data_IF_678657714410
#
_entry.id   IF_678657714410
#
_cell.length_a   1.000
_cell.length_b   1.000
_cell.length_c   1.000
_cell.angle_alpha   90.00
_cell.angle_beta   90.00
_cell.angle_gamma   90.00
#
_symmetry.space_group_name_H-M   'P 1'
#
loop_
_entity.id
_entity.type
_entity.pdbx_description
1 polymer ?
#
# COMPACT_ATOMS: atom_id res chain seq x y z
N UNK A 1 -6.36 31.45 -26.89
CA UNK A 1 -6.20 30.14 -26.68
C UNK A 1 -6.62 29.99 -25.30
N UNK A 2 -8.38 29.38 -24.67
CA UNK A 2 -8.36 29.05 -23.47
C UNK A 2 -7.68 28.09 -23.53
N UNK A 3 -6.81 27.68 -22.59
CA UNK A 3 -6.02 26.52 -21.60
C UNK A 3 -6.97 25.32 -21.29
N UNK A 4 -6.85 24.20 -22.32
CA UNK A 4 -8.03 23.69 -22.00
C UNK A 4 -7.05 22.37 -20.74
N UNK A 5 -7.87 22.56 -19.67
CA UNK A 5 -8.18 21.94 -18.01
C UNK A 5 -7.50 20.23 -18.47
N UNK A 6 -6.30 19.80 -17.82
CA UNK A 6 -6.16 18.35 -17.75
C UNK A 6 -6.52 18.04 -16.92
N UNK A 7 -7.39 16.46 -17.17
CA UNK A 7 -7.63 15.97 -16.07
C UNK A 7 -6.93 14.50 -16.03
N UNK A 8 -6.72 14.16 -14.90
CA UNK A 8 -6.13 12.62 -14.56
C UNK A 8 -6.92 11.60 -13.83
N UNK A 9 -7.13 10.29 -13.99
CA UNK A 9 -7.99 9.66 -12.64
C UNK A 9 -7.20 8.61 -12.55
N UNK A 10 -6.56 8.36 -11.54
CA UNK A 10 -5.75 6.65 -10.95
C UNK A 10 -6.64 6.20 -10.13
N UNK A 11 -6.09 4.79 -10.33
CA UNK A 11 -7.41 3.65 -9.68
C UNK A 11 -6.34 2.96 -9.03
N UNK A 12 -6.90 2.25 -7.44
CA UNK A 12 -5.82 1.38 -7.41
C UNK A 12 -7.17 0.15 -6.28
N UNK A 13 -7.01 -0.72 -7.22
CA UNK A 13 -7.66 -2.07 -6.84
C UNK A 13 -6.36 -3.06 -6.00
N UNK A 14 -5.80 -2.47 -4.71
CA UNK A 14 -4.74 -3.26 -3.93
C UNK A 14 -5.73 -3.15 -2.50
N UNK A 15 -4.34 -3.19 -1.56
CA UNK A 15 -5.51 -3.21 -0.36
C UNK A 15 -6.09 -1.93 -0.12
N UNK A 16 -7.21 -2.00 0.46
CA UNK A 16 -7.82 -0.58 0.71
C UNK A 16 -8.10 0.43 -0.80
N UNK A 17 -8.81 -0.40 -1.90
CA UNK A 17 -9.13 0.29 -3.14
C UNK A 17 -9.54 1.58 -2.90
N UNK A 18 -8.96 2.59 -3.94
CA UNK A 18 -8.94 4.10 -4.14
C UNK A 18 -8.72 4.92 -5.45
N UNK A 19 -9.31 6.04 -5.44
CA UNK A 19 -9.45 6.57 -6.97
C UNK A 19 -8.74 8.08 -6.31
N UNK A 20 -8.54 8.45 -7.27
CA UNK A 20 -7.80 10.11 -6.85
C UNK A 20 -7.92 10.73 -8.57
N UNK A 21 -7.98 12.26 -8.21
CA UNK A 21 -8.29 13.13 -9.32
C UNK A 21 -7.38 13.84 -9.54
N UNK A 22 -6.67 14.26 -10.17
CA UNK A 22 -5.88 14.91 -10.72
C UNK A 22 -6.10 16.16 -11.67
N UNK A 23 -6.12 17.52 -11.43
CA UNK A 23 -6.33 18.51 -12.43
C UNK A 23 -5.45 19.59 -12.23
N UNK A 24 -4.84 19.68 -13.74
CA UNK A 24 -3.40 20.84 -14.11
C UNK A 24 -2.21 21.00 -12.93
N UNK A 25 -1.95 19.21 -12.56
CA UNK A 25 -0.67 18.71 -11.67
C UNK A 25 -1.32 19.07 -9.80
N UNK A 26 -2.49 19.38 -9.84
CA UNK A 26 -2.94 19.79 -8.39
C UNK A 26 -3.94 17.98 -8.36
N UNK A 27 -3.61 17.26 -7.28
CA UNK A 27 -4.42 16.12 -6.82
C UNK A 27 -5.70 17.26 -5.97
N UNK A 28 -6.74 17.40 -6.69
CA UNK A 28 -7.88 18.16 -6.10
C UNK A 28 -8.85 16.83 -5.23
N UNK A 29 -9.24 15.88 -5.07
CA UNK A 29 -9.48 14.81 -4.94
C UNK A 29 -8.99 13.08 -4.64
N UNK A 30 -9.53 12.60 -3.39
CA UNK A 30 -8.84 11.39 -3.10
C UNK A 30 -9.65 10.46 -2.52
N UNK A 31 -10.47 9.17 -2.81
CA UNK A 31 -10.95 8.67 -1.12
C UNK A 31 -10.91 7.25 -1.38
N UNK A 32 -10.78 6.47 -0.98
CA UNK A 32 -10.71 4.94 -0.20
C UNK A 32 -12.60 4.45 -1.11
N UNK A 33 -12.39 3.22 -1.18
CA UNK A 33 -13.81 2.46 -1.50
C UNK A 33 -14.35 2.76 -0.27
N UNK A 34 -13.73 1.85 0.49
CA UNK A 34 -14.55 1.78 2.03
C UNK A 34 -15.50 2.50 2.93
N UNK A 35 -14.86 4.07 2.34
CA UNK A 35 -15.68 5.28 2.55
C UNK A 35 -17.45 5.37 2.46
N UNK A 36 -17.22 4.55 1.33
CA UNK A 36 -18.81 4.51 0.49
C UNK A 36 -19.18 2.93 0.85
N UNK A 37 -18.69 1.99 0.95
CA UNK A 37 -18.58 0.77 0.81
C UNK A 37 -19.14 0.40 2.55
N UNK A 38 -18.52 0.86 3.62
CA UNK A 38 -18.38 0.62 4.90
C UNK A 38 -17.59 -0.47 5.23
N UNK A 39 -16.92 -1.02 4.25
CA UNK A 39 -16.11 -2.13 4.59
C UNK A 39 -14.76 -1.89 4.51
N UNK A 40 -14.15 -1.79 6.04
CA UNK A 40 -12.40 -1.61 6.20
C UNK A 40 -11.79 -2.56 5.36
N UNK A 41 -10.59 -1.54 4.37
CA UNK A 41 -9.53 -2.32 3.75
C UNK A 41 -10.01 -3.30 2.95
N UNK A 42 -11.03 -2.92 1.87
CA UNK A 42 -11.82 -3.23 0.63
C UNK A 42 -10.90 -3.39 -0.16
N UNK A 43 -10.74 -4.79 -0.92
CA UNK A 43 -10.29 -5.21 -1.85
C UNK A 43 -11.41 -4.88 -3.24
N UNK A 44 -11.35 -4.15 -4.24
CA UNK A 44 -12.46 -4.16 -5.44
C UNK A 44 -12.40 -3.12 -6.16
N UNK A 45 -12.99 -2.84 -7.17
CA UNK A 45 -12.90 -2.02 -7.95
C UNK A 45 -13.66 -0.74 -7.36
N UNK A 46 -12.67 0.28 -7.19
CA UNK A 46 -13.61 1.33 -6.21
C UNK A 46 -14.84 1.88 -7.23
N UNK A 47 -15.51 1.73 -7.10
CA UNK A 47 -16.73 2.05 -8.43
C UNK A 47 -17.60 3.79 -7.55
N UNK A 48 -17.93 3.67 -6.23
CA UNK A 48 -18.04 4.58 -5.51
C UNK A 48 -16.79 5.86 -5.37
N UNK A 49 -15.96 5.32 -5.21
CA UNK A 49 -14.42 6.63 -5.25
C UNK A 49 -14.00 6.82 -6.95
N UNK A 50 -14.41 6.46 -7.63
CA UNK A 50 -14.39 6.94 -8.93
C UNK A 50 -14.99 7.60 -9.43
N UNK A 51 -16.51 7.27 -9.01
CA UNK A 51 -17.92 8.27 -9.16
C UNK A 51 -17.68 9.63 -8.40
N UNK A 52 -17.30 9.51 -7.09
CA UNK A 52 -17.03 10.50 -6.31
C UNK A 52 -15.85 12.17 -6.99
N UNK A 53 -14.83 11.29 -7.43
CA UNK A 53 -13.96 11.62 -8.01
C UNK A 53 -14.36 12.60 -9.27
N UNK A 54 -14.89 12.14 -10.87
CA UNK A 54 -15.84 12.75 -11.34
C UNK A 54 -16.89 13.80 -11.09
N UNK A 55 -17.81 13.24 -9.64
CA UNK A 55 -18.90 14.14 -9.56
C UNK A 55 -18.43 15.50 -8.91
N UNK A 56 -16.82 15.74 -7.69
CA UNK A 56 -16.45 16.45 -7.49
C UNK A 56 -16.16 17.69 -8.04
N UNK A 57 -15.19 17.09 -9.29
CA UNK A 57 -15.04 18.41 -10.38
C UNK A 57 -16.05 18.56 -11.33
N UNK A 58 -17.11 18.27 -11.42
CA UNK A 58 -18.89 18.00 -11.92
C UNK A 58 -18.03 17.89 -13.80
N UNK A 59 -17.12 17.17 -13.86
CA UNK A 59 -17.20 16.40 -15.20
C UNK A 59 -17.52 15.00 -15.81
N UNK A 60 -17.29 14.28 -16.64
CA UNK A 60 -17.75 13.25 -17.33
C UNK A 60 -16.40 12.61 -18.01
N UNK A 61 -16.25 11.22 -17.64
CA UNK A 61 -15.04 10.50 -18.48
C UNK A 61 -14.54 11.04 -19.82
N UNK A 62 -15.34 11.43 -20.68
CA UNK A 62 -14.81 11.83 -22.12
C UNK A 62 -13.51 12.90 -21.72
N UNK A 63 -14.11 13.82 -20.82
CA UNK A 63 -12.80 15.27 -20.40
C UNK A 63 -11.58 14.71 -19.57
N UNK A 64 -11.25 13.38 -19.52
CA UNK A 64 -10.16 13.49 -18.94
C UNK A 64 -9.35 12.93 -19.75
N UNK A 65 -8.06 13.54 -19.37
CA UNK A 65 -6.95 12.95 -20.35
C UNK A 65 -6.53 11.82 -20.48
N UNK A 66 -6.35 11.21 -19.33
CA UNK A 66 -5.75 9.73 -19.65
C UNK A 66 -6.31 9.83 -18.07
N UNK A 67 -6.59 7.92 -17.79
CA UNK A 67 -6.45 6.90 -17.05
C UNK A 67 -5.66 5.83 -16.38
N UNK A 68 -5.16 5.62 -15.22
CA UNK A 68 -4.54 4.47 -14.96
C UNK A 68 -4.99 3.75 -13.75
N UNK A 69 -4.83 2.57 -13.87
CA UNK A 69 -4.72 1.47 -12.89
C UNK A 69 -3.24 1.16 -12.48
N UNK A 70 -3.06 1.66 -10.72
CA UNK A 70 -1.96 1.61 -10.40
C UNK A 70 -0.68 0.23 -9.77
N UNK A 71 -1.33 -0.93 -10.40
CA UNK A 71 -0.36 -2.18 -10.53
C UNK A 71 -0.60 -2.58 -12.31
N UNK A 72 0.28 -3.36 -12.88
CA UNK A 72 1.08 -3.83 -14.03
C UNK A 72 1.04 -5.07 -13.79
N UNK A 73 1.38 -5.95 -13.01
CA UNK A 73 1.69 -7.27 -12.86
C UNK A 73 1.03 -8.08 -11.43
N UNK A 74 -0.27 -7.54 -11.73
CA UNK A 74 -1.12 -8.23 -10.38
C UNK A 74 -1.87 -8.99 -10.92
N UNK A 75 -1.73 -10.03 -9.90
CA UNK A 75 -2.33 -11.74 -10.14
C UNK A 75 -3.75 -12.05 -10.21
N UNK A 76 -4.76 -11.33 -11.07
CA UNK A 76 -6.11 -11.65 -11.01
C UNK A 76 -6.80 -12.76 -10.22
N UNK A 77 -6.22 -13.98 -10.20
CA UNK A 77 -6.64 -14.64 -8.83
C UNK A 77 -6.04 -14.08 -7.54
N UNK A 78 -5.20 -13.74 -7.20
CA UNK A 78 -4.83 -13.20 -5.69
C UNK A 78 -5.91 -11.96 -6.06
N UNK A 79 -6.15 -11.09 -6.71
CA UNK A 79 -7.25 -9.94 -6.35
C UNK A 79 -8.57 -10.80 -6.00
N UNK A 80 -9.28 -11.17 -6.79
CA UNK A 80 -10.37 -11.85 -6.94
C UNK A 80 -10.54 -12.97 -5.44
N UNK A 81 -9.46 -13.49 -5.17
CA UNK A 81 -9.36 -13.69 -4.02
C UNK A 81 -9.34 -13.31 -2.66
N UNK A 82 -8.83 -12.24 -2.75
CA UNK A 82 -7.90 -12.20 -1.69
C UNK A 82 -8.72 -10.64 -1.11
N UNK A 83 -10.21 -11.13 -0.49
CA UNK A 83 -11.11 -10.27 -0.02
C UNK A 83 -10.47 -10.73 1.63
N UNK A 84 -9.19 -10.66 1.78
CA UNK A 84 -8.54 -10.77 3.48
C UNK A 84 -9.45 -9.86 4.48
N UNK A 85 -9.67 -8.34 3.98
CA UNK A 85 -10.85 -7.94 4.81
C UNK A 85 -11.46 -8.57 5.70
N UNK A 86 -12.21 -9.51 4.41
CA UNK A 86 -13.33 -10.64 5.28
C UNK A 86 -12.79 -11.71 6.10
N UNK A 87 -11.75 -11.80 6.31
CA UNK A 87 -10.79 -12.89 7.08
C UNK A 87 -10.71 -13.08 8.59
N UNK A 88 -11.16 -13.68 9.02
CA UNK A 88 -11.16 -13.64 10.73
C UNK A 88 -9.75 -14.26 10.92
N UNK A 89 -9.60 -14.07 12.34
CA UNK A 89 -7.82 -14.76 12.46
C UNK A 89 -7.85 -16.09 12.14
N UNK A 90 -8.54 -16.97 12.80
CA UNK A 90 -8.38 -18.70 11.94
C UNK A 90 -8.67 -18.81 10.54
N UNK A 91 -9.03 -18.00 9.83
CA UNK A 91 -8.67 -18.05 8.28
C UNK A 91 -7.80 -17.79 7.91
N UNK A 92 -6.90 -16.47 8.20
CA UNK A 92 -5.66 -16.44 8.23
C UNK A 92 -4.70 -17.17 8.58
N UNK A 93 -5.02 -18.21 9.61
CA UNK A 93 -3.86 -19.34 9.88
C UNK A 93 -3.94 -20.34 8.39
N UNK A 94 -5.59 -20.72 8.61
CA UNK A 94 -5.79 -21.51 7.76
C UNK A 94 -4.97 -21.10 5.74
N UNK A 95 -5.28 -19.91 5.59
CA UNK A 95 -4.69 -19.27 4.33
C UNK A 95 -3.12 -19.30 4.43
N UNK A 96 -2.27 -18.89 5.67
CA UNK A 96 -0.62 -19.06 5.43
C UNK A 96 -0.32 -20.32 5.75
N UNK A 97 -1.22 -21.30 6.46
CA UNK A 97 -0.53 -22.73 6.75
C UNK A 97 -0.66 -23.34 5.47
N UNK A 98 -1.85 -23.63 4.47
CA UNK A 98 -2.48 -23.84 3.19
C UNK A 98 -1.07 -23.35 2.13
N UNK A 99 -0.87 -22.42 2.51
CA UNK A 99 0.05 -21.37 1.29
C UNK A 99 1.14 -22.47 1.39
N UNK A 100 2.11 -21.90 2.87
CA UNK A 100 3.83 -22.18 2.69
C UNK A 100 3.66 -24.01 2.84
N UNK A 101 2.72 -24.54 3.66
CA UNK A 101 2.37 -26.02 3.57
C UNK A 101 2.22 -27.01 2.36
N UNK A 102 1.25 -26.06 1.81
CA UNK A 102 1.04 -27.01 0.20
C UNK A 102 2.47 -26.25 -0.56
N UNK A 103 2.57 -25.15 -1.24
CA UNK A 103 3.92 -25.05 -1.33
C UNK A 103 4.89 -26.02 -1.10
N UNK A 104 5.32 -25.84 0.09
CA UNK A 104 6.34 -26.82 0.53
C UNK A 104 6.64 -28.38 -0.27
N UNK A 105 5.54 -28.97 -0.79
CA UNK A 105 4.86 -30.37 -1.09
C UNK A 105 4.62 -30.16 -2.24
N UNK A 106 5.16 -28.85 -3.16
CA UNK A 106 4.65 -28.60 -4.28
C UNK A 106 3.03 -28.65 -5.04
N UNK A 107 2.20 -28.28 -4.46
CA UNK A 107 0.83 -28.52 -4.22
C UNK A 107 -0.11 -27.24 -4.27
N UNK A 108 1.00 -26.29 -5.70
CA UNK A 108 0.22 -25.02 -5.46
C UNK A 108 -1.48 -24.72 -5.64
N UNK A 109 -1.70 -25.94 -6.79
CA UNK A 109 -3.15 -25.97 -7.22
C UNK A 109 -4.06 -26.47 -6.24
N UNK A 110 -3.81 -26.67 -5.41
CA UNK A 110 -4.86 -27.39 -3.91
C UNK A 110 -5.20 -25.87 -3.19
N UNK A 111 -3.72 -25.03 -2.88
CA UNK A 111 -3.79 -23.46 -2.43
C UNK A 111 -5.03 -22.56 -3.34
N UNK A 112 -4.95 -22.74 -4.50
CA UNK A 112 -5.66 -21.90 -5.19
C UNK A 112 -6.66 -22.38 -5.48
N UNK A 113 -7.32 -23.77 -5.41
CA UNK A 113 -8.95 -24.19 -5.83
C UNK A 113 -9.56 -23.18 -4.52
N UNK A 114 -8.64 -23.93 -3.27
CA UNK A 114 -9.34 -23.64 -2.10
C UNK A 114 -9.75 -22.09 -1.51
N UNK A 115 -8.94 -21.21 -2.38
CA UNK A 115 -9.03 -19.17 -2.03
C UNK A 115 -9.96 -19.15 -3.42
N UNK A 116 -10.50 -20.03 -4.01
CA UNK A 116 -11.49 -19.15 -5.58
C UNK A 116 -12.86 -20.57 -5.02
N UNK A 117 -13.15 -21.20 -4.63
CA UNK A 117 -13.92 -22.16 -4.63
C UNK A 117 -14.54 -20.98 -3.25
N UNK A 118 -14.30 -20.86 -2.44
CA UNK A 118 -15.26 -20.04 -1.16
C UNK A 118 -15.46 -18.71 -1.73
N UNK A 119 -17.01 -18.82 -2.21
CA UNK A 119 -17.57 -17.98 -2.82
C UNK A 119 -18.32 -16.70 -1.97
N UNK A 120 -17.88 -17.13 -0.65
CA UNK A 120 -18.06 -16.08 0.67
C UNK A 120 -17.11 -14.78 0.49
N UNK A 121 -15.83 -14.98 -0.14
CA UNK A 121 -14.87 -14.24 -0.20
C UNK A 121 -15.38 -13.39 -1.44
N UNK A 122 -16.34 -13.34 -2.59
CA UNK A 122 -16.22 -12.49 -3.32
C UNK A 122 -17.36 -11.20 -3.40
N UNK A 123 -16.51 -10.61 -3.83
CA UNK A 123 -17.76 -9.35 -3.62
C UNK A 123 -18.71 -9.24 -4.66
N UNK A 124 -19.77 -9.11 -4.11
CA UNK A 124 -20.92 -9.58 -5.15
C UNK A 124 -21.26 -7.95 -6.04
N UNK A 125 -20.79 -6.76 -5.31
CA UNK A 125 -20.98 -5.64 -6.54
C UNK A 125 -19.89 -5.05 -7.12
N UNK A 126 -18.77 -6.52 -7.24
CA UNK A 126 -17.55 -5.98 -7.80
C UNK A 126 -18.29 -6.09 -9.60
N UNK A 127 -17.95 -5.33 -10.28
CA UNK A 127 -18.64 -4.89 -11.73
C UNK A 127 -17.34 -5.78 -12.65
N UNK A 128 -16.61 -6.06 -11.99
CA UNK A 128 -15.22 -6.52 -13.04
C UNK A 128 -15.56 -7.84 -13.04
N UNK A 129 -15.86 -8.43 -14.86
CA UNK A 129 -15.85 -9.90 -14.70
C UNK A 129 -14.66 -10.86 -14.60
N UNK A 130 -14.76 -11.83 -14.02
CA UNK A 130 -13.53 -12.72 -14.18
C UNK A 130 -13.92 -14.12 -14.38
N UNK A 131 -15.00 -13.91 -15.30
CA UNK A 131 -15.39 -15.35 -16.43
C UNK A 131 -14.19 -16.23 -16.97
N UNK A 132 -13.45 -15.22 -17.52
CA UNK A 132 -12.47 -15.77 -17.56
C UNK A 132 -11.19 -16.36 -16.75
N UNK A 133 -11.09 -16.79 -15.97
CA UNK A 133 -10.65 -17.74 -14.32
C UNK A 133 -10.86 -19.14 -13.89
N UNK A 134 -10.39 -19.67 -15.08
CA UNK A 134 -10.77 -21.05 -14.53
C UNK A 134 -9.27 -21.68 -14.26
N UNK A 135 -9.03 -21.82 -12.36
CA UNK A 135 -7.99 -22.46 -12.06
C UNK A 135 -7.92 -23.84 -12.52
N UNK A 136 -6.99 -24.01 -13.23
CA UNK A 136 -6.18 -25.55 -13.23
C UNK A 136 -4.57 -25.92 -13.57
N UNK A 137 -4.27 -26.69 -14.02
CA UNK A 137 -2.60 -26.75 -14.29
C UNK A 137 -2.20 -25.46 -14.90
N UNK A 138 -3.30 -25.18 -16.51
CA UNK A 138 -2.95 -24.28 -17.34
C UNK A 138 -2.72 -22.89 -17.11
N UNK A 139 -3.37 -22.72 -16.00
CA UNK A 139 -3.08 -21.24 -14.91
C UNK A 139 -1.90 -21.18 -14.85
N UNK A 140 -0.86 -22.04 -14.28
CA UNK A 140 0.71 -21.63 -13.78
C UNK A 140 1.22 -21.69 -15.09
N UNK A 141 1.02 -22.35 -16.48
CA UNK A 141 1.94 -22.57 -17.20
C UNK A 141 1.31 -21.22 -18.04
N UNK A 142 0.30 -20.59 -18.20
CA UNK A 142 0.12 -19.89 -18.93
C UNK A 142 -0.75 -18.21 -17.56
N UNK A 143 0.25 -18.09 -16.65
CA UNK A 143 -0.03 -16.41 -16.14
C UNK A 143 -0.12 -15.31 -17.28
N UNK A 144 0.81 -15.21 -17.63
CA UNK A 144 0.59 -13.63 -18.53
C UNK A 144 -0.55 -13.97 -19.77
N UNK A 145 -1.36 -14.47 -19.92
CA UNK A 145 -2.11 -14.87 -20.78
C UNK A 145 -3.71 -14.39 -19.81
N UNK A 146 -3.63 -15.16 -18.91
CA UNK A 146 -4.96 -14.34 -17.33
C UNK A 146 -4.53 -13.29 -17.51
N UNK A 147 -3.55 -12.57 -17.04
CA UNK A 147 -2.95 -11.09 -16.76
C UNK A 147 -3.23 -10.50 -18.13
N UNK A 148 -3.12 -10.94 -18.95
CA UNK A 148 -3.61 -9.96 -20.11
C UNK A 148 -5.28 -9.87 -20.56
N UNK A 149 -6.03 -10.96 -20.14
CA UNK A 149 -6.99 -11.05 -20.33
C UNK A 149 -7.65 -10.12 -18.96
N UNK A 150 -7.18 -10.22 -17.93
CA UNK A 150 -7.46 -8.87 -16.76
C UNK A 150 -7.38 -7.90 -17.13
N UNK A 151 -6.17 -7.42 -17.66
CA UNK A 151 -6.26 -6.33 -18.26
C UNK A 151 -7.35 -5.43 -18.82
N UNK A 152 -7.40 -6.34 -20.08
CA UNK A 152 -8.46 -6.44 -20.83
C UNK A 152 -10.05 -6.38 -20.06
N UNK A 153 -10.20 -6.95 -19.42
CA UNK A 153 -11.53 -6.88 -18.68
C UNK A 153 -11.43 -5.91 -17.39
N UNK A 154 -10.33 -5.07 -17.25
CA UNK A 154 -10.47 -3.85 -16.26
C UNK A 154 -10.85 -2.36 -17.37
N UNK A 155 -9.77 -2.77 -18.46
CA UNK A 155 -10.12 -1.55 -19.30
C UNK A 155 -11.71 -1.14 -20.09
N UNK A 156 -12.04 -2.36 -19.83
CA UNK A 156 -13.71 -2.49 -20.66
C UNK A 156 -14.69 -1.58 -19.94
N UNK A 157 -14.43 -2.61 -18.02
CA UNK A 157 -15.12 -2.16 -16.91
C UNK A 157 -15.16 -0.54 -16.94
N UNK A 158 -13.74 -0.28 -17.01
CA UNK A 158 -13.74 1.56 -16.76
C UNK A 158 -14.31 1.94 -17.91
N UNK A 159 -14.05 1.90 -19.34
CA UNK A 159 -14.22 2.19 -20.19
C UNK A 159 -16.01 2.25 -20.26
N UNK A 160 -17.11 1.12 -19.83
CA UNK A 160 -18.52 1.23 -20.09
C UNK A 160 -18.52 2.38 -18.98
N UNK A 161 -18.38 2.30 -17.47
CA UNK A 161 -18.51 2.28 -16.43
C UNK A 161 -18.54 4.13 -16.42
N UNK A 162 -17.13 4.79 -16.78
CA UNK A 162 -17.42 6.07 -17.11
C UNK A 162 -17.27 6.98 -18.50
N UNK A 163 -17.65 6.14 -19.61
CA UNK A 163 -17.75 6.38 -21.16
C UNK A 163 -16.64 7.29 -21.13
N UNK A 164 -15.10 6.44 -21.04
CA UNK A 164 -13.39 7.09 -21.19
C UNK A 164 -13.13 6.38 -22.66
N UNK A 165 -12.50 6.98 -23.73
CA UNK A 165 -11.92 5.93 -24.59
C UNK A 165 -10.74 4.99 -24.26
N UNK A 166 -10.89 3.99 -24.23
CA UNK A 166 -9.85 2.45 -23.85
C UNK A 166 -8.42 2.62 -24.12
N UNK A 167 -8.31 4.11 -25.10
CA UNK A 167 -6.72 4.64 -26.19
C UNK A 167 -6.05 5.46 -24.66
N UNK A 168 -6.98 5.75 -23.78
CA UNK A 168 -6.74 6.59 -22.55
C UNK A 168 -6.11 6.14 -21.72
N UNK A 169 -6.22 4.46 -21.14
CA UNK A 169 -6.73 3.84 -20.44
C UNK A 169 -5.20 3.12 -20.20
N UNK A 170 -4.05 3.24 -19.39
CA UNK A 170 -3.09 2.62 -19.14
C UNK A 170 -2.96 2.19 -17.38
N UNK A 171 -1.98 0.92 -17.98
CA UNK A 171 -1.29 0.49 -16.44
C UNK A 171 0.21 1.27 -15.59
N UNK A 172 0.83 1.41 -14.78
CA UNK A 172 1.43 2.30 -14.21
C UNK A 172 2.06 0.72 -12.83
N UNK A 173 3.58 0.87 -12.88
CA UNK A 173 3.76 -0.20 -11.65
C UNK A 173 3.12 0.39 -10.22
N UNK A 174 3.28 -0.76 -9.32
CA UNK A 174 3.15 -0.10 -7.86
C UNK A 174 3.74 0.66 -7.09
N UNK A 175 5.01 0.13 -7.46
CA UNK A 175 6.29 0.59 -6.61
C UNK A 175 7.01 2.14 -7.39
N UNK A 176 6.53 2.41 -8.67
CA UNK A 176 6.27 3.54 -9.37
C UNK A 176 5.60 4.74 -9.00
N UNK A 177 4.09 3.80 -8.54
CA UNK A 177 3.34 4.60 -7.77
C UNK A 177 3.77 5.50 -6.51
N UNK A 178 4.55 4.37 -5.84
CA UNK A 178 4.97 4.71 -4.22
C UNK A 178 5.76 5.83 -5.06
N UNK A 179 6.72 5.42 -5.40
CA UNK A 179 7.90 6.68 -5.14
C UNK A 179 7.45 8.10 -6.28
N UNK A 180 6.60 8.08 -7.33
CA UNK A 180 6.11 9.23 -7.64
C UNK A 180 5.20 10.20 -6.62
N UNK A 181 4.35 9.03 -5.94
CA UNK A 181 3.94 10.36 -4.33
C UNK A 181 4.64 10.70 -3.20
N UNK A 182 5.87 9.57 -3.09
CA UNK A 182 7.13 9.96 -2.39
C UNK A 182 7.63 11.17 -2.39
N UNK A 183 8.19 11.57 -3.89
CA UNK A 183 8.91 12.27 -4.58
C UNK A 183 7.69 13.96 -4.83
N UNK A 184 6.58 13.47 -5.59
CA UNK A 184 5.98 14.69 -5.76
C UNK A 184 5.13 15.21 -4.55
N UNK A 185 4.46 14.55 -3.88
CA UNK A 185 3.91 14.84 -2.49
C UNK A 185 4.89 15.43 -1.38
N UNK A 186 5.97 14.90 -1.95
CA UNK A 186 6.87 16.17 -0.73
C UNK A 186 7.31 17.21 -0.80
N UNK A 187 8.06 18.09 -0.14
CA UNK A 187 8.62 19.31 -0.12
C UNK A 187 9.76 19.36 -0.22
N UNK A 188 10.78 18.34 -0.90
CA UNK A 188 11.83 18.18 -1.27
C UNK A 188 12.02 18.14 -3.01
N UNK A 189 11.16 18.38 -3.42
CA UNK A 189 11.18 18.64 -5.37
C UNK A 189 12.19 19.95 -5.63
N UNK A 190 12.79 19.21 -6.55
CA UNK A 190 13.91 20.15 -7.28
C UNK A 190 15.12 19.88 -6.54
N UNK A 191 15.11 19.22 -5.84
CA UNK A 191 16.19 18.99 -4.69
C UNK A 191 16.61 18.12 -4.88
N UNK A 192 17.77 17.45 -5.28
CA UNK A 192 18.21 15.70 -5.43
C UNK A 192 18.34 15.47 -4.17
N UNK A 193 17.22 14.02 -4.34
CA UNK A 193 16.60 13.57 -2.87
C UNK A 193 16.33 11.62 -3.36
N UNK A 194 16.92 11.13 -2.28
CA UNK A 194 16.82 9.58 -2.34
C UNK A 194 15.21 9.39 -2.06
N UNK A 195 14.61 8.10 -3.04
CA UNK A 195 13.51 8.03 -2.49
C UNK A 195 13.19 6.60 -2.97
N UNK A 196 12.64 5.91 -1.13
CA UNK A 196 12.97 4.47 -1.11
C UNK A 196 11.66 4.17 -0.91
N UNK A 197 11.26 3.15 -1.74
CA UNK A 197 9.73 2.61 -1.49
C UNK A 197 10.05 0.65 -0.64
N UNK A 198 9.32 0.57 0.40
CA UNK A 198 9.76 -0.55 0.91
C UNK A 198 8.10 -1.10 1.62
N UNK A 199 7.51 -2.35 0.87
CA UNK A 199 6.55 -2.74 1.05
C UNK A 199 6.51 -4.19 1.03
N UNK A 200 5.31 -4.90 1.38
CA UNK A 200 5.21 -6.37 1.54
C UNK A 200 5.50 -7.36 0.37
N UNK A 201 4.53 -6.29 -0.41
CA UNK A 201 4.65 -7.08 -2.28
C UNK A 201 3.72 -6.17 -3.08
N UNK A 202 4.60 -5.83 -4.44
CA UNK A 202 3.76 -5.11 -5.13
C UNK A 202 4.59 -5.23 -6.83
N UNK A 203 3.63 -5.90 -7.97
CA UNK A 203 4.19 -6.14 -9.32
C UNK A 203 5.39 -6.81 -9.21
N UNK A 204 5.24 -8.33 -8.18
CA UNK A 204 6.44 -9.03 -8.42
C UNK A 204 7.90 -8.33 -7.36
N UNK A 205 7.94 -7.30 -6.64
CA UNK A 205 9.03 -6.22 -6.34
C UNK A 205 8.05 -5.77 -4.22
N UNK A 206 9.18 -5.68 -3.71
CA UNK A 206 8.75 -5.88 -2.25
C UNK A 206 9.76 -4.08 -1.67
N UNK A 207 10.51 -3.95 -2.51
CA UNK A 207 11.84 -2.84 -2.52
C UNK A 207 11.85 -1.89 -3.97
N UNK A 208 12.18 -0.42 -3.38
CA UNK A 208 12.94 0.12 -4.53
C UNK A 208 13.70 1.26 -4.14
N UNK A 209 14.84 1.84 -5.03
CA UNK A 209 15.28 2.79 -4.81
C UNK A 209 15.57 3.28 -5.71
N UNK A 210 15.35 4.75 -5.54
CA UNK A 210 15.81 6.13 -6.61
C UNK A 210 16.47 6.69 -6.08
N UNK A 211 16.60 7.87 -7.20
CA UNK A 211 17.64 9.18 -6.72
C UNK A 211 16.68 9.86 -7.74
N UNK A 212 16.19 11.37 -7.11
CA UNK A 212 15.22 12.16 -7.48
C UNK A 212 16.75 13.48 -8.20
N UNK A 213 16.12 13.96 -9.32
CA UNK A 213 16.65 15.16 -9.76
C UNK A 213 16.46 16.23 -10.33
N UNK A 214 16.06 17.47 -10.12
CA UNK A 214 14.97 18.14 -10.89
C UNK A 214 13.85 17.61 -11.66
N UNK A 215 12.84 16.94 -11.00
CA UNK A 215 11.68 16.66 -10.68
C UNK A 215 12.10 15.50 -11.69
N UNK A 216 13.14 14.56 -12.20
CA UNK A 216 13.51 13.55 -13.04
C UNK A 216 13.17 12.32 -11.89
N UNK A 217 12.98 11.06 -11.64
CA UNK A 217 13.59 9.84 -11.06
C UNK A 217 14.18 9.10 -11.78
N UNK A 218 14.86 8.55 -11.46
CA UNK A 218 15.99 7.14 -12.00
C UNK A 218 16.17 6.01 -10.80
N UNK A 219 15.81 5.00 -11.21
CA UNK A 219 15.82 3.41 -10.59
C UNK A 219 17.20 3.24 -10.36
N UNK A 220 17.73 2.85 -9.19
CA UNK A 220 18.98 2.74 -9.06
C UNK A 220 18.89 1.42 -8.92
N UNK A 221 17.83 0.84 -7.73
CA UNK A 221 17.80 -0.57 -7.36
C UNK A 221 16.18 -1.13 -7.53
N UNK A 222 16.27 -2.47 -7.39
CA UNK A 222 14.85 -2.80 -7.21
C UNK A 222 15.44 -3.93 -5.98
N UNK A 223 13.94 -4.61 -5.03
CA UNK A 223 14.17 -6.06 -4.65
C UNK A 223 12.58 -6.89 -4.83
N UNK A 224 12.92 -8.35 -4.69
CA UNK A 224 11.75 -8.79 -4.34
C UNK A 224 12.27 -9.85 -3.37
N UNK A 225 13.00 -9.37 -2.19
CA UNK A 225 13.63 -10.45 -1.17
C UNK A 225 13.34 -9.74 0.42
N UNK A 226 12.75 -8.38 0.27
CA UNK A 226 12.51 -8.10 1.51
C UNK A 226 11.39 -8.38 2.34
N UNK A 227 11.85 -9.42 2.89
CA UNK A 227 10.83 -10.43 3.85
C UNK A 227 10.25 -9.19 5.31
N UNK A 228 10.62 -7.49 5.70
CA UNK A 228 10.49 -6.94 6.84
C UNK A 228 8.66 -7.33 6.56
N UNK A 229 7.73 -6.83 5.74
CA UNK A 229 6.22 -6.65 6.00
C UNK A 229 5.84 -7.87 6.17
N UNK A 230 6.53 -9.05 5.12
CA UNK A 230 6.08 -9.92 6.02
C UNK A 230 6.46 -10.96 7.43
N UNK A 231 7.12 -11.17 7.84
CA UNK A 231 7.73 -11.10 9.18
C UNK A 231 6.73 -10.35 10.29
N UNK A 232 6.54 -9.26 9.54
CA UNK A 232 5.65 -8.12 10.71
C UNK A 232 4.33 -8.87 10.51
N UNK A 233 3.62 -9.62 9.34
CA UNK A 233 2.56 -10.01 9.09
C UNK A 233 2.27 -11.08 9.93
N UNK A 234 3.31 -11.98 10.10
CA UNK A 234 2.97 -13.09 10.85
C UNK A 234 3.07 -13.36 12.11
N UNK A 235 4.35 -12.21 12.41
CA UNK A 235 4.27 -11.22 13.88
C UNK A 235 2.29 -11.12 14.24
N UNK A 236 2.25 -10.26 13.27
CA UNK A 236 0.92 -9.81 13.94
C UNK A 236 -0.20 -11.60 14.21
N UNK A 237 -0.09 -12.36 13.37
CA UNK A 237 -0.99 -13.38 13.06
C UNK A 237 -0.67 -14.43 14.77
N UNK A 238 0.69 -14.38 14.86
CA UNK A 238 1.11 -15.21 15.60
C UNK A 238 0.79 -15.01 17.23
N UNK A 239 0.71 -13.29 17.04
CA UNK A 239 0.51 -12.87 18.64
C UNK A 239 -0.98 -12.86 18.56
N UNK A 240 -1.75 -13.34 18.16
CA UNK A 240 -3.36 -13.60 17.61
C UNK A 240 -4.43 -12.03 17.19
N UNK A 241 -3.13 -11.30 16.74
CA UNK A 241 -3.78 -10.35 15.74
C UNK A 241 -4.12 -10.58 14.63
N UNK A 242 -5.16 -9.49 14.05
CA UNK A 242 -5.00 -9.34 12.68
C UNK A 242 -4.30 -9.02 11.67
N UNK A 243 -3.96 -9.69 10.45
CA UNK A 243 -2.89 -9.13 9.43
C UNK A 243 -3.47 -8.08 8.74
N UNK A 244 -2.36 -7.43 8.14
CA UNK A 244 -3.14 -6.20 7.00
C UNK A 244 -4.24 -5.35 7.52
N UNK A 245 -4.35 -5.46 9.27
CA UNK A 245 -4.72 -4.15 9.48
C UNK A 245 -4.16 -3.90 10.93
N UNK A 246 -3.50 -4.97 11.73
CA UNK A 246 -2.64 -4.92 13.25
C UNK A 246 -1.39 -4.83 13.88
N UNK A 247 -0.88 -4.39 12.37
CA UNK A 247 0.76 -5.10 12.55
C UNK A 247 1.11 -3.35 13.27
N UNK A 248 0.35 -2.34 13.67
CA UNK A 248 1.28 -0.88 14.24
C UNK A 248 0.76 -1.19 15.76
N UNK A 249 0.01 -2.13 16.09
CA UNK A 249 -0.12 -2.82 17.50
C UNK A 249 1.05 -3.43 17.87
N UNK A 250 1.58 -4.49 16.84
CA UNK A 250 2.96 -5.17 17.29
C UNK A 250 4.32 -3.76 16.81
N UNK A 251 4.02 -3.15 16.33
CA UNK A 251 5.04 -1.84 16.65
C UNK A 251 4.44 -1.01 17.72
N UNK A 252 3.29 -1.20 18.40
CA UNK A 252 3.18 -0.57 19.66
C UNK A 252 3.58 -1.12 21.24
N UNK A 253 3.62 -2.59 20.84
CA UNK A 253 3.96 -3.38 21.67
C UNK A 253 5.61 -3.62 21.78
N UNK A 254 6.68 -3.08 20.69
CA UNK A 254 7.81 -3.38 20.74
C UNK A 254 8.41 -2.36 22.12
N UNK A 255 8.15 -1.24 22.72
CA UNK A 255 8.83 -0.52 23.83
C UNK A 255 8.81 -0.89 25.13
N UNK A 256 7.79 -2.07 25.20
CA UNK A 256 7.42 -2.97 26.47
C UNK A 256 8.76 -3.96 26.41
N UNK A 257 9.52 -4.29 25.46
CA UNK A 257 10.15 -5.74 25.34
C UNK A 257 11.73 -5.20 26.36
N UNK A 258 12.20 -6.13 27.13
CA UNK A 258 13.16 -5.92 27.43
C UNK A 258 14.40 -6.74 26.93
N UNK A 259 15.20 -5.32 26.92
CA UNK A 259 16.47 -5.87 25.67
C UNK A 259 16.85 -7.10 25.96
N UNK A 260 17.55 -7.98 26.82
CA UNK A 260 17.78 -8.98 27.29
C UNK A 260 16.71 -10.27 26.39
N UNK A 261 15.69 -10.19 26.62
CA UNK A 261 14.85 -10.59 25.83
C UNK A 261 14.18 -11.01 24.75
N UNK A 262 14.15 -9.29 24.39
CA UNK A 262 14.17 -9.24 23.04
C UNK A 262 15.28 -9.90 21.82
N UNK A 263 16.36 -9.59 22.30
CA UNK A 263 17.81 -10.25 21.76
C UNK A 263 17.40 -11.97 21.60
N UNK A 264 17.06 -12.56 22.76
CA UNK A 264 16.60 -13.98 22.15
C UNK A 264 15.92 -13.94 21.03
N UNK A 265 14.90 -13.37 21.69
CA UNK A 265 13.73 -13.84 20.20
C UNK A 265 14.37 -13.22 18.89
N UNK A 266 14.99 -11.87 18.85
CA UNK A 266 15.65 -11.32 17.57
C UNK A 266 16.75 -12.62 16.90
N UNK A 267 17.42 -13.33 17.91
CA UNK A 267 18.59 -14.53 17.31
C UNK A 267 18.02 -15.19 16.35
N UNK A 268 16.79 -15.62 16.94
CA UNK A 268 15.74 -16.40 15.78
C UNK A 268 15.89 -16.08 14.37
N UNK A 269 15.64 -14.38 14.14
CA UNK A 269 15.69 -13.76 12.91
C UNK A 269 16.37 -13.07 11.91
N UNK A 270 17.54 -12.69 12.68
CA UNK A 270 18.59 -11.59 12.54
C UNK A 270 19.15 -12.01 11.42
N UNK A 271 19.62 -13.76 10.72
CA UNK A 271 19.78 -13.68 9.98
C UNK A 271 19.08 -14.30 8.42
N UNK A 272 17.75 -14.62 8.96
CA UNK A 272 16.32 -14.50 7.47
C UNK A 272 16.99 -13.64 6.51
N UNK A 273 17.17 -12.22 6.55
CA UNK A 273 17.45 -11.06 5.28
C UNK A 273 18.76 -10.57 6.01
N UNK A 274 19.51 -9.90 4.89
CA UNK A 274 20.34 -8.91 5.08
C UNK A 274 20.67 -7.59 4.01
N UNK A 275 21.30 -7.02 4.32
CA UNK A 275 21.76 -5.63 3.42
C UNK A 275 22.61 -5.95 2.40
N UNK A 276 22.42 -6.32 0.87
CA UNK A 276 23.47 -6.37 -0.15
C UNK A 276 23.44 -5.20 -0.79
N UNK A 277 24.53 -4.27 -0.74
CA UNK A 277 24.34 -3.29 -1.72
C UNK A 277 23.21 -2.03 -0.79
N UNK A 278 22.56 -1.76 -2.23
CA UNK A 278 20.79 -0.99 -2.19
C UNK A 278 19.57 -1.90 -2.32
N UNK A 279 19.85 -3.28 -1.94
CA UNK A 279 19.47 -4.14 -1.53
C UNK A 279 18.34 -5.18 -0.21
N UNK A 280 18.25 -4.82 0.41
CA UNK A 280 17.32 -6.15 1.33
C UNK A 280 17.31 -7.59 0.60
N UNK A 281 18.29 -8.49 1.37
CA UNK A 281 17.81 -9.36 0.48
C UNK A 281 18.43 -10.92 1.47
N UNK A 282 17.40 -11.76 0.99
CA UNK A 282 17.26 -12.92 1.68
C UNK A 282 18.54 -13.54 1.92
N UNK A 283 19.02 -14.35 3.66
CA UNK A 283 20.25 -15.00 3.44
C UNK A 283 19.83 -16.35 4.09
N UNK A 284 19.45 -16.53 5.24
CA UNK A 284 19.23 -17.68 5.93
C UNK A 284 18.06 -18.13 5.96
N UNK A 285 17.25 -17.94 5.01
CA UNK A 285 15.59 -17.71 5.25
C UNK A 285 15.08 -19.27 4.95
N UNK A 286 14.35 -19.76 6.11
CA UNK A 286 13.57 -20.95 6.04
C UNK A 286 12.45 -21.36 5.04
N UNK A 287 12.27 -22.37 3.58
CA UNK A 287 11.45 -22.57 2.66
C UNK A 287 10.04 -21.97 3.20
N UNK A 288 9.75 -22.67 4.17
CA UNK A 288 8.48 -22.32 5.16
C UNK A 288 8.65 -21.05 6.65
N UNK A 289 8.97 -20.14 5.98
CA UNK A 289 9.00 -18.90 6.48
C UNK A 289 7.69 -18.74 8.41
N UNK A 290 6.51 -19.27 7.84
CA UNK A 290 5.54 -19.14 9.06
C UNK A 290 5.99 -19.78 9.75
N UNK A 291 5.73 -21.50 9.78
CA UNK A 291 5.89 -22.32 10.81
C UNK A 291 7.24 -22.32 11.45
N UNK A 292 8.31 -21.63 10.56
CA UNK A 292 9.66 -22.08 11.14
C UNK A 292 9.70 -20.51 12.20
N UNK A 293 8.90 -19.32 12.08
CA UNK A 293 8.34 -18.34 13.04
C UNK A 293 7.90 -19.21 14.57
N UNK A 294 6.76 -19.41 14.02
CA UNK A 294 5.85 -20.48 14.95
C UNK A 294 6.58 -20.94 16.02
N UNK A 295 7.88 -22.33 15.78
CA UNK A 295 8.57 -22.54 16.38
C UNK A 295 9.62 -22.12 17.16
N UNK A 296 10.10 -21.22 16.25
CA UNK A 296 11.23 -20.27 17.02
C UNK A 296 10.47 -19.38 17.95
N UNK A 297 9.75 -19.25 17.67
CA UNK A 297 9.13 -18.09 18.86
C UNK A 297 8.43 -18.56 20.11
N UNK A 298 8.06 -19.89 20.01
CA UNK A 298 7.08 -20.80 21.33
C UNK A 298 7.78 -20.29 22.63
N UNK A 299 7.21 -20.01 23.23
CA UNK A 299 7.26 -19.54 24.94
C UNK A 299 7.88 -17.85 24.59
N UNK A 300 8.64 -17.35 24.17
CA UNK A 300 8.60 -16.12 23.93
C UNK A 300 7.01 -14.90 24.51
N UNK A 301 7.18 -14.23 25.00
CA UNK A 301 6.52 -13.03 25.12
C UNK A 301 6.24 -12.14 24.28
N UNK A 302 4.94 -11.68 23.66
CA UNK A 302 4.22 -11.11 23.06
C UNK A 302 4.85 -9.46 22.45
N UNK A 303 5.84 -9.15 23.62
CA UNK A 303 6.16 -7.66 23.64
C UNK A 303 7.82 -8.07 23.23
N UNK A 304 8.43 -9.55 23.74
CA UNK A 304 9.97 -9.79 23.16
C UNK A 304 9.30 -9.69 21.48
N UNK A 305 8.99 -10.24 21.32
CA UNK A 305 8.92 -10.88 19.55
C UNK A 305 8.46 -9.58 19.09
N UNK A 306 7.45 -8.56 19.62
CA UNK A 306 7.34 -7.11 18.81
C UNK A 306 8.90 -6.35 18.97
N UNK A 307 9.39 -6.32 19.85
CA UNK A 307 11.12 -5.75 19.50
C UNK A 307 11.73 -6.40 19.27
N UNK A 308 11.79 -7.64 18.78
CA UNK A 308 12.76 -8.26 17.81
C UNK A 308 12.26 -8.06 16.40
N UNK A 309 11.00 -7.86 16.19
CA UNK A 309 10.92 -7.50 14.41
C UNK A 309 10.97 -6.29 14.20
N UNK A 310 10.93 -5.22 15.22
CA UNK A 310 11.09 -4.11 15.41
C UNK A 310 12.08 -3.98 15.48
N UNK A 311 13.51 -4.17 16.04
CA UNK A 311 14.64 -4.17 15.82
C UNK A 311 15.42 -4.84 14.72
N UNK A 312 14.76 -5.45 14.14
CA UNK A 312 15.29 -6.16 13.14
C UNK A 312 14.89 -5.28 11.85
N UNK A 313 14.13 -5.02 11.88
CA UNK A 313 13.40 -3.73 10.44
C UNK A 313 13.95 -2.59 10.99
N UNK A 314 14.43 -2.07 11.98
CA UNK A 314 15.25 -0.74 12.09
C UNK A 314 16.94 -0.97 11.62
N UNK A 315 17.75 -2.39 12.01
CA UNK A 315 18.62 -2.15 11.69
C UNK A 315 19.08 -2.68 10.43
N UNK A 316 17.99 -3.45 9.30
CA UNK A 316 17.72 -3.41 8.18
C UNK A 316 17.47 -2.15 7.62
N UNK A 317 16.96 -1.30 8.01
CA UNK A 317 16.87 0.26 7.36
C UNK A 317 17.84 0.64 7.44
N UNK A 318 18.69 0.90 8.48
CA UNK A 318 19.46 1.86 9.05
C UNK A 318 20.81 1.46 8.05
N UNK A 319 21.16 0.07 7.89
CA UNK A 319 21.98 -0.31 7.09
C UNK A 319 21.67 -0.20 5.67
N UNK A 320 20.52 -0.22 5.00
CA UNK A 320 20.03 0.29 3.65
C UNK A 320 20.10 2.02 3.12
N UNK A 321 19.98 2.68 4.45
CA UNK A 321 19.79 4.51 4.25
C UNK A 321 21.14 4.83 4.10
N UNK A 322 22.26 3.98 5.38
CA UNK A 322 23.50 4.51 4.84
C UNK A 322 24.46 4.05 3.60
N UNK A 323 23.96 2.74 3.19
CA UNK A 323 24.66 2.37 1.69
C UNK A 323 23.88 3.54 0.90
N UNK A 324 22.69 3.32 0.65
CA UNK A 324 22.04 5.08 -0.23
C UNK A 324 22.57 6.17 -0.52
N UNK A 325 22.80 6.86 1.05
CA UNK A 325 23.69 7.62 1.17
C UNK A 325 25.00 7.78 0.55
N UNK A 326 25.94 6.49 0.95
CA UNK A 326 27.33 6.33 0.07
C UNK A 326 27.16 6.42 -1.21
N UNK A 327 26.34 5.62 -1.91
CA UNK A 327 26.24 5.74 -2.94
C UNK A 327 25.50 6.95 -4.00
N UNK A 328 24.79 8.25 -3.38
CA UNK A 328 24.11 9.22 -4.23
C UNK A 328 24.94 10.26 -3.11
N UNK A 329 25.48 9.97 -2.04
CA UNK A 329 26.04 11.52 -1.32
C UNK A 329 24.80 12.65 -1.47
N UNK A 330 23.10 12.09 -1.20
CA UNK A 330 22.38 13.10 -1.17
C UNK A 330 21.74 12.64 0.54
N UNK A 331 21.45 13.72 1.54
CA UNK A 331 20.77 13.47 2.80
C UNK A 331 19.82 13.99 2.43
N UNK A 332 19.11 13.73 2.18
CA UNK A 332 17.55 13.68 1.91
C UNK A 332 17.11 12.76 1.30
N UNK A 333 15.87 12.12 1.89
CA UNK A 333 15.55 10.97 1.97
C UNK A 333 13.93 11.40 1.76
N UNK A 334 12.80 10.46 0.85
CA UNK A 334 11.19 10.52 1.14
C UNK A 334 10.99 8.63 1.04
N UNK A 335 10.32 8.64 1.81
CA UNK A 335 9.89 7.34 2.11
C UNK A 335 8.25 6.94 1.79
N UNK A 336 8.23 5.83 1.28
CA UNK A 336 6.88 5.43 1.03
C UNK A 336 6.70 3.67 0.81
N UNK A 337 5.38 3.26 0.91
CA UNK A 337 4.84 1.79 0.58
C UNK A 337 4.72 1.50 2.72
N UNK A 338 3.90 0.29 2.37
CA UNK A 338 3.65 0.33 3.70
C UNK A 338 4.31 0.13 5.35
N UNK A 339 5.41 -0.45 4.67
CA UNK A 339 6.48 -0.42 6.02
C UNK A 339 7.43 0.85 6.58
N UNK A 340 6.66 2.02 5.36
CA UNK A 340 7.25 3.08 5.74
C UNK A 340 6.26 4.07 6.81
N UNK A 341 4.93 3.34 6.63
CA UNK A 341 4.31 3.40 8.15
C UNK A 341 4.80 3.38 9.62
N UNK A 342 6.16 2.70 9.31
CA UNK A 342 6.74 2.38 10.75
C UNK A 342 7.53 3.89 11.46
N UNK A 343 6.48 4.11 12.52
CA UNK A 343 7.41 5.59 12.95
C UNK A 343 8.31 5.18 13.67
N UNK A 344 8.47 3.93 14.39
CA UNK A 344 9.67 4.05 15.03
C UNK A 344 10.96 3.61 14.37
N UNK A 345 10.62 3.32 13.26
CA UNK A 345 11.55 2.96 12.00
C UNK A 345 12.42 4.26 11.78
N UNK A 346 11.37 5.22 11.38
CA UNK A 346 11.38 6.65 10.96
C UNK A 346 12.21 7.24 11.91
N UNK A 347 11.98 7.12 12.90
CA UNK A 347 12.72 7.98 13.58
C UNK A 347 14.10 7.49 14.00
N UNK A 348 14.17 6.38 14.17
CA UNK A 348 16.01 5.44 13.89
C UNK A 348 16.59 6.06 12.44
N UNK A 349 15.87 6.42 11.39
CA UNK A 349 16.53 6.31 10.34
C UNK A 349 16.59 8.22 10.68
N UNK A 350 15.59 9.07 10.72
CA UNK A 350 16.46 10.35 11.05
C UNK A 350 17.48 10.88 12.20
N UNK A 351 17.67 10.07 12.42
CA UNK A 351 18.93 10.08 13.82
C UNK A 351 20.22 9.75 12.88
N UNK A 352 19.96 9.21 11.80
CA UNK A 352 21.83 9.17 11.53
C UNK A 352 22.24 10.47 10.96
N UNK A 353 23.28 10.54 11.31
CA UNK A 353 24.13 11.42 10.98
C UNK A 353 24.78 11.85 9.08
N UNK A 354 23.67 11.14 8.09
CA UNK A 354 23.76 10.60 6.88
C UNK A 354 22.33 11.16 6.44
N UNK A 355 21.34 11.41 7.29
CA UNK A 355 19.59 11.86 7.03
C UNK A 355 19.86 13.45 7.61
N UNK A 356 19.93 14.55 6.84
CA UNK A 356 19.30 15.77 7.17
C UNK A 356 18.13 16.29 7.11
N UNK A 357 17.23 15.47 5.94
CA UNK A 357 16.07 15.62 5.54
C UNK A 357 15.35 14.12 5.28
N UNK A 358 14.18 13.85 6.05
CA UNK A 358 13.24 12.56 5.89
C UNK A 358 12.18 13.09 5.93
N UNK A 359 11.58 12.65 4.94
CA UNK A 359 9.87 13.12 4.35
C UNK A 359 9.29 11.94 4.43
N UNK A 360 8.11 11.53 4.99
CA UNK A 360 7.25 9.84 4.98
C UNK A 360 5.75 10.39 4.33
N UNK A 361 5.27 10.21 3.29
CA UNK A 361 4.04 9.90 3.07
C UNK A 361 2.86 10.21 3.86
N UNK A 362 2.27 11.29 4.38
CA UNK A 362 1.33 10.78 4.99
C UNK A 362 -0.06 9.68 4.10
N UNK A 363 -0.65 8.82 4.72
CA UNK A 363 -0.95 7.79 4.16
C UNK A 363 -0.28 6.71 3.32
N UNK A 364 0.91 6.29 3.72
CA UNK A 364 2.38 5.83 2.46
C UNK A 364 2.01 4.04 2.23
N UNK A 365 0.65 3.56 2.53
CA UNK A 365 0.05 2.66 2.37
C UNK A 365 -0.48 2.79 0.72
N UNK A 366 -0.96 1.03 0.07
CA UNK A 366 -1.24 1.17 -1.01
C UNK A 366 -3.13 1.78 -1.35
N UNK A 367 -3.45 2.82 -0.03
CA UNK A 367 -4.05 3.57 -0.69
C UNK A 367 -3.77 5.13 -1.17
N UNK A 368 -2.78 5.08 -1.16
CA UNK A 368 -2.29 6.42 -2.00
C UNK A 368 -1.59 6.16 -2.87
N UNK A 369 -1.69 5.15 -3.98
CA UNK A 369 -1.02 4.80 -5.09
C UNK A 369 -1.74 5.57 -6.20
N UNK A 370 -2.87 5.65 -5.79
CA UNK A 370 -4.21 6.82 -6.69
C UNK A 370 -3.41 7.65 -6.98
N UNK A 371 -2.76 8.42 -6.05
CA UNK A 371 -2.15 9.80 -5.70
C UNK A 371 -0.89 9.49 -6.82
N UNK A 372 -0.02 9.17 -6.49
CA UNK A 372 1.19 8.18 -7.11
C UNK A 372 1.16 8.15 -8.69
N UNK A 373 -0.09 7.43 -9.02
CA UNK A 373 -0.74 7.42 -10.47
C UNK A 373 -0.47 8.52 -11.43
N UNK A 374 -1.58 9.87 -10.66
CA UNK A 374 -1.78 10.72 -10.70
C UNK A 374 -0.34 11.83 -11.25
N UNK A 375 0.44 11.41 -10.32
CA UNK A 375 2.16 11.97 -10.40
C UNK A 375 2.54 12.06 -11.60
N UNK A 376 2.28 10.30 -11.84
CA UNK A 376 3.33 9.65 -12.78
C UNK A 376 2.84 10.25 -14.22
N UNK A 377 1.23 9.76 -14.21
CA UNK A 377 0.70 10.55 -15.82
C UNK A 377 1.12 11.99 -16.07
N UNK A 378 1.26 12.46 -15.38
CA UNK A 378 1.52 14.15 -15.50
C UNK A 378 2.86 14.46 -15.48
N UNK A 379 4.05 13.48 -15.79
CA UNK A 379 5.58 13.36 -15.05
C UNK A 379 6.38 14.37 -16.34
N UNK A 380 5.37 14.86 -17.14
CA UNK A 380 6.25 15.69 -18.17
C UNK A 380 5.40 17.26 -17.60
N UNK A 381 4.61 17.13 -17.20
CA UNK A 381 3.71 18.29 -16.47
C UNK A 381 4.65 19.15 -15.09
N UNK A 382 3.71 20.04 -14.66
CA UNK A 382 3.86 21.15 -13.63
C UNK A 382 3.48 20.38 -12.80
N UNK A 383 3.65 19.29 -12.08
CA UNK A 383 3.26 18.68 -10.34
C UNK A 383 3.23 20.02 -9.23
N UNK A 384 2.06 19.54 -9.07
CA UNK A 384 2.32 20.66 -7.50
C UNK A 384 2.13 19.74 -6.24
N UNK A 385 2.48 20.54 -5.01
CA UNK A 385 3.02 19.33 -3.74
C UNK A 385 1.65 19.14 -3.70
N UNK A 386 1.58 18.09 -2.33
CA UNK A 386 0.77 17.91 -1.75
C UNK A 386 0.49 19.16 -0.61
N UNK A 387 -0.71 19.82 -0.83
CA UNK A 387 -0.63 20.45 0.02
C UNK A 387 -1.19 20.15 1.79
N UNK A 388 -2.38 19.26 2.00
CA UNK A 388 -3.26 18.79 2.90
C UNK A 388 -3.36 17.17 2.69
N UNK A 389 -3.68 16.52 3.38
CA UNK A 389 -4.89 15.17 3.08
C UNK A 389 -6.28 15.89 3.11
N UNK A 390 -6.82 17.12 3.21
CA UNK A 390 -8.38 16.70 2.84
C UNK A 390 -8.99 16.71 1.79
N UNK A 391 -8.93 15.76 0.89
CA UNK A 391 -9.03 15.50 -0.50
C UNK A 391 -10.17 15.12 -0.72
N UNK A 392 -11.03 14.62 0.47
CA UNK A 392 -12.48 14.28 0.53
C UNK A 392 -13.61 15.12 -0.23
N UNK A 393 -14.87 15.05 0.24
CA UNK A 393 -15.77 15.78 0.14
C UNK A 393 -16.15 16.42 1.21
N UNK A 394 -16.06 18.43 1.17
CA UNK A 394 -16.33 19.00 2.32
C UNK A 394 -17.51 18.65 2.57
N UNK A 395 -17.80 18.31 4.29
CA UNK A 395 -18.74 18.19 5.34
C UNK A 395 -19.45 19.60 5.57
N UNK A 396 -20.61 19.50 4.96
CA UNK A 396 -21.43 21.11 5.78
C UNK A 396 -22.45 19.93 6.96
N UNK A 397 -21.88 20.42 7.86
CA UNK A 397 -22.04 20.59 8.90
C UNK A 397 -23.39 21.25 9.66
N UNK A 398 -23.69 22.81 8.55
CA UNK A 398 -24.78 23.42 9.13
C UNK A 398 -25.88 22.75 8.60
N UNK A 399 -26.00 21.34 7.96
CA UNK A 399 -27.41 21.05 7.31
C UNK A 399 -28.03 20.58 8.79
N UNK A 400 -29.60 21.75 8.55
CA UNK A 400 -30.42 21.62 10.01
C UNK A 400 -31.16 20.15 10.16
N UNK A 401 -31.22 18.90 9.26
CA UNK A 401 -31.60 18.03 8.92
C UNK A 401 -30.47 17.14 9.87
N UNK A 402 -29.14 17.64 10.21
CA UNK A 402 -28.49 16.92 11.56
C UNK A 402 -29.04 17.00 12.57
N UNK A 403 -29.58 18.33 13.06
CA UNK A 403 -29.51 18.96 13.89
C UNK A 403 -30.89 18.11 14.56
N UNK A 404 -31.89 18.07 13.58
CA UNK A 404 -32.74 17.26 13.62
C UNK A 404 -33.33 15.97 14.25
N UNK A 405 -32.38 15.20 13.37
CA UNK A 405 -32.23 13.80 13.67
C UNK A 405 -31.45 13.25 15.11
N UNK A 406 -30.59 13.94 16.04
CA UNK A 406 -29.89 13.50 17.21
C UNK A 406 -31.14 14.27 18.26
N UNK A 407 -32.41 14.34 19.28
CA UNK A 407 -32.73 14.67 20.20
C UNK A 407 -31.89 14.29 21.68
N UNK A 408 -31.02 13.25 21.43
CA UNK A 408 -30.45 12.46 22.45
C UNK A 408 -28.74 13.23 22.83
N UNK A 409 -28.57 14.47 22.25
CA UNK A 409 -27.22 15.08 22.16
C UNK A 409 -27.22 16.34 22.09
N UNK A 410 -26.49 17.16 23.02
CA UNK A 410 -26.58 18.81 22.70
C UNK A 410 -25.58 18.81 21.91
N UNK A 411 -26.06 19.39 20.72
CA UNK A 411 -24.76 19.83 19.61
C UNK A 411 -24.44 21.39 19.53
N UNK A 412 -23.18 21.50 19.81
CA UNK A 412 -22.71 23.04 20.08
C UNK A 412 -21.87 23.00 19.32
N UNK A 413 -21.66 24.12 17.64
CA UNK A 413 -21.00 24.80 17.33
C UNK A 413 -19.66 25.44 17.78
N UNK A 414 -18.85 24.58 17.89
CA UNK A 414 -17.29 25.28 17.98
C UNK A 414 -16.23 25.96 17.04
N UNK A 415 -15.57 27.27 17.07
CA UNK A 415 -15.50 27.82 15.87
C UNK A 415 -14.06 27.47 15.64
N UNK A 416 -13.60 27.44 17.34
CA UNK A 416 -12.46 27.67 18.05
C UNK A 416 -11.70 26.49 18.94
N UNK A 417 -11.09 25.61 17.96
CA UNK A 417 -10.23 24.66 18.70
C UNK A 417 -9.45 24.68 20.00
N UNK A 418 -9.32 25.67 20.34
CA UNK A 418 -8.51 26.06 22.09
C UNK A 418 -9.92 26.01 22.89
N UNK A 419 -11.18 25.99 22.88
CA UNK A 419 -12.42 25.48 23.70
C UNK A 419 -12.64 24.26 23.66
N UNK A 420 -12.32 23.32 22.40
CA UNK A 420 -12.35 21.71 22.29
C UNK A 420 -11.30 21.34 23.35
N UNK A 421 -10.13 22.08 23.09
CA UNK A 421 -9.03 21.75 24.21
C UNK A 421 -9.07 21.77 25.53
N UNK A 422 -10.24 22.88 26.28
CA UNK A 422 -10.02 22.85 27.50
C UNK A 422 -12.20 22.28 27.70
N UNK A 423 -12.23 21.48 27.31
CA UNK A 423 -13.32 20.40 27.71
C UNK A 423 -13.23 19.19 27.30
#
# INVERSE_FOLDING_TARGET
IMKLNKYFLSISISHNSSASLMKDGEIIFAACEERYRRIKNIITYPKYAIEQCLKFANIEGKHLTKAAYTSSDVDPVLVKSRHTNKFSIKEFWDFYDTKFYNASLKQKVKYFKWLTNNKRFFDKEDIVKYEFLKIGKDYFKNKKKYLAKYKKSLIKTLSSHIKIDEKKITFIDHHTCHAYYAYFGSPFRKKKTNVVTLDSWGDGRNQTVWVADKNKLKILSSSNENDIGRIYTFATLIMGMRPDEHEFKVMGMAPYAKKNYLMKAYKEIKNISKVNNLKIIRDKRPKDLFNHLINQWKGHRFDNIAGAVQYFTENLCKKLVKNIYKKTKSKSFVLSGGIALNIKMNQELSKLKCVDKLFVCGSAGDESLSIGGNYYLNKEGNNKPLKDLYLGNNINLENKKFKKKNNRYKIKFVKDNKIIAKL
#
